data_IF_593420992522
#
_entry.id   IF_593420992522
#
_cell.length_a   1.000
_cell.length_b   1.000
_cell.length_c   1.000
_cell.angle_alpha   90.00
_cell.angle_beta   90.00
_cell.angle_gamma   90.00
#
_symmetry.space_group_name_H-M   'P 1'
#
loop_
_entity.id
_entity.type
_entity.pdbx_description
1 polymer ?
#
# COMPACT_ATOMS: atom_id res chain seq x y z
N UNK A 1 -29.29 -11.18 11.45
CA UNK A 1 -28.03 -11.37 10.84
C UNK A 1 -27.41 -10.08 10.74
N UNK A 2 -26.72 -9.41 11.32
CA UNK A 2 -25.42 -8.25 11.29
C UNK A 2 -24.79 -8.67 9.68
N UNK A 3 -25.18 -8.09 8.70
CA UNK A 3 -24.08 -8.17 7.51
C UNK A 3 -22.98 -7.77 7.96
N UNK A 4 -21.65 -8.67 8.45
CA UNK A 4 -20.64 -7.69 7.91
C UNK A 4 -19.92 -7.41 7.13
N UNK A 5 -20.14 -5.72 6.78
CA UNK A 5 -19.14 -5.80 5.97
C UNK A 5 -18.31 -6.32 5.44
N UNK A 6 -17.95 -6.74 4.14
CA UNK A 6 -16.79 -7.35 3.74
C UNK A 6 -15.85 -6.46 3.70
N UNK A 7 -14.64 -6.98 4.32
CA UNK A 7 -13.66 -6.31 4.90
C UNK A 7 -12.49 -6.49 3.45
N UNK A 8 -12.49 -5.48 2.56
CA UNK A 8 -11.86 -6.18 1.36
C UNK A 8 -10.38 -5.97 1.70
N UNK A 9 -9.61 -5.63 2.81
CA UNK A 9 -8.58 -5.65 3.05
C UNK A 9 -7.85 -6.75 4.05
N UNK A 10 -9.14 -7.61 4.57
CA UNK A 10 -8.56 -8.69 5.75
C UNK A 10 -7.76 -9.61 4.87
N UNK A 11 -7.69 -9.49 3.66
CA UNK A 11 -6.78 -10.23 2.78
C UNK A 11 -4.98 -9.26 2.97
N UNK A 12 -4.07 -10.31 3.41
CA UNK A 12 -2.97 -9.45 2.80
C UNK A 12 -2.28 -9.07 1.39
N UNK A 13 -2.72 -9.94 0.43
CA UNK A 13 -1.99 -9.67 -0.98
C UNK A 13 -3.25 -8.52 -1.37
N UNK A 14 -4.37 -8.66 -0.83
CA UNK A 14 -5.47 -7.25 -1.60
C UNK A 14 -4.63 -6.32 -1.03
N UNK A 15 -4.63 -6.01 0.38
CA UNK A 15 -4.20 -5.06 1.30
C UNK A 15 -2.98 -4.09 0.43
N UNK A 16 -1.72 -5.42 -0.25
CA UNK A 16 -0.53 -4.73 -0.69
C UNK A 16 -1.23 -4.34 -2.25
N UNK A 17 -2.12 -5.25 -3.18
CA UNK A 17 -2.53 -4.05 -4.13
C UNK A 17 -3.09 -3.34 -4.27
N UNK A 18 -3.62 -2.71 -3.17
CA UNK A 18 -4.39 -1.41 -2.91
C UNK A 18 -3.58 -0.20 -2.23
N UNK A 19 -2.18 -0.81 -2.18
CA UNK A 19 -0.89 0.48 -1.55
C UNK A 19 0.09 0.48 -2.76
N UNK A 20 -0.08 -0.17 -3.79
CA UNK A 20 0.27 -0.51 -4.76
C UNK A 20 -0.16 0.62 -5.62
N UNK A 21 -1.64 0.60 -5.71
CA UNK A 21 -2.05 1.72 -6.33
C UNK A 21 -2.00 3.33 -6.07
N UNK A 22 -2.13 2.98 -4.56
CA UNK A 22 -2.23 4.37 -3.94
C UNK A 22 -0.48 4.99 -4.08
N UNK A 23 0.37 3.87 -3.49
CA UNK A 23 2.02 4.56 -3.98
C UNK A 23 2.07 5.08 -5.42
N UNK A 24 1.60 4.80 -6.52
CA UNK A 24 1.10 5.41 -7.78
C UNK A 24 0.66 6.66 -8.02
N UNK A 25 -0.08 6.94 -7.02
CA UNK A 25 -1.27 7.34 -7.15
C UNK A 25 -0.59 9.10 -6.39
N UNK A 26 0.39 8.82 -5.65
CA UNK A 26 1.05 9.70 -4.62
C UNK A 26 2.45 10.76 -5.58
N UNK A 27 2.45 11.93 -5.64
CA UNK A 27 4.07 11.97 -6.17
C UNK A 27 4.74 11.87 -5.23
N UNK A 28 6.06 11.40 -5.78
CA UNK A 28 6.97 11.11 -5.23
C UNK A 28 7.79 12.47 -5.02
N UNK A 29 8.82 12.51 -3.90
CA UNK A 29 9.76 13.61 -3.96
C UNK A 29 10.88 12.97 -4.65
N UNK A 30 12.24 13.33 -3.45
CA UNK A 30 13.48 13.00 -4.36
C UNK A 30 13.95 11.88 -4.38
N UNK A 31 14.62 11.33 -5.17
CA UNK A 31 14.68 9.40 -5.57
C UNK A 31 13.81 8.70 -5.38
N UNK A 32 12.67 9.35 -5.79
CA UNK A 32 11.26 8.13 -6.56
C UNK A 32 10.88 7.88 -4.79
N UNK A 33 10.99 8.71 -3.67
CA UNK A 33 10.66 8.44 -2.36
C UNK A 33 9.10 8.70 -2.20
N UNK A 34 8.32 8.46 -1.43
CA UNK A 34 7.00 8.65 -1.42
C UNK A 34 6.43 8.64 0.45
N UNK A 35 6.22 10.03 1.08
CA UNK A 35 5.83 9.54 2.43
C UNK A 35 4.62 8.76 2.91
N UNK A 36 5.28 8.12 3.85
CA UNK A 36 4.00 6.44 4.24
C UNK A 36 3.24 6.94 4.35
N UNK A 37 2.93 8.26 4.91
CA UNK A 37 1.84 8.92 5.97
C UNK A 37 0.82 9.27 4.66
N UNK A 38 1.37 9.25 3.64
CA UNK A 38 0.01 10.11 2.32
C UNK A 38 -0.49 9.09 2.16
N UNK A 39 0.13 7.62 2.05
CA UNK A 39 -0.66 6.40 1.92
C UNK A 39 -1.55 5.43 2.59
N UNK A 40 -1.20 5.65 4.03
CA UNK A 40 -1.91 5.48 4.85
C UNK A 40 -3.07 6.44 5.47
N UNK A 41 -2.67 7.60 5.23
CA UNK A 41 -4.42 8.31 5.65
C UNK A 41 -5.07 8.10 4.63
N UNK A 42 -4.58 7.91 3.02
CA UNK A 42 -5.53 7.39 1.85
C UNK A 42 -5.96 6.05 2.61
N UNK A 43 -5.52 4.90 2.91
CA UNK A 43 -5.69 3.88 3.25
C UNK A 43 -6.63 4.02 4.36
N UNK A 44 -6.52 4.57 5.36
CA UNK A 44 -7.46 4.40 6.64
C UNK A 44 -8.33 4.99 6.47
N UNK A 45 -8.46 6.49 6.14
CA UNK A 45 -9.61 7.36 6.11
C UNK A 45 -10.60 7.77 4.95
N UNK A 46 -9.86 6.91 3.53
CA UNK A 46 -10.42 7.23 2.70
C UNK A 46 -11.31 6.02 2.18
N UNK A 47 -10.34 4.41 2.32
CA UNK A 47 -10.63 3.29 2.16
C UNK A 47 -11.41 2.33 3.47
N UNK A 48 -11.58 3.26 4.50
CA UNK A 48 -11.94 2.43 6.01
C UNK A 48 -11.34 1.29 6.36
N UNK A 49 -9.81 1.14 5.67
CA UNK A 49 -8.80 -0.22 6.46
C UNK A 49 -8.34 0.12 7.30
N UNK A 50 -7.96 -0.50 7.88
CA UNK A 50 -7.48 -0.46 9.09
C UNK A 50 -5.65 -0.28 9.42
N UNK A 51 -5.31 -0.33 10.41
CA UNK A 51 -4.06 -0.06 10.89
C UNK A 51 -2.96 -1.46 10.73
N UNK A 52 -3.83 -2.59 11.41
CA UNK A 52 -3.45 -3.87 11.23
C UNK A 52 -3.30 -4.58 9.78
N UNK A 53 -4.09 -3.96 8.93
CA UNK A 53 -4.54 -4.23 7.20
C UNK A 53 -3.50 -3.60 6.78
N UNK A 54 -3.14 -2.32 6.81
CA UNK A 54 -1.85 -1.52 6.62
C UNK A 54 -0.85 -1.95 6.76
N UNK A 55 -0.48 -2.46 7.60
CA UNK A 55 0.49 -3.13 8.39
C UNK A 55 0.86 -4.54 7.56
N UNK A 56 -0.24 -5.12 7.52
CA UNK A 56 -0.17 -6.48 6.74
C UNK A 56 0.58 -6.28 5.28
N UNK A 57 -0.25 -5.53 4.70
CA UNK A 57 -0.39 -5.50 3.49
C UNK A 57 1.00 -4.84 2.62
N UNK A 58 1.51 -3.84 3.58
CA UNK A 58 2.71 -3.12 3.57
C UNK A 58 3.56 -4.26 3.53
N UNK A 59 4.09 -4.83 4.61
CA UNK A 59 4.81 -6.08 4.67
C UNK A 59 5.16 -7.01 3.39
N UNK A 60 3.54 -7.43 3.11
CA UNK A 60 3.36 -8.42 1.77
C UNK A 60 3.82 -7.81 1.34
N UNK A 61 3.76 -6.33 0.58
CA UNK A 61 4.14 -5.97 -0.68
C UNK A 61 5.50 -5.89 -0.58
N UNK A 62 6.24 -5.14 0.63
CA UNK A 62 7.77 -5.46 1.00
C UNK A 62 8.41 -6.86 0.31
N UNK A 63 8.21 -7.96 1.15
CA UNK A 63 8.41 -9.26 0.88
C UNK A 63 7.97 -9.48 -0.53
N UNK A 64 7.34 -9.28 -1.56
CA UNK A 64 7.44 -9.60 -2.79
C UNK A 64 7.76 -8.36 -3.50
N UNK A 65 8.58 -7.63 -2.93
CA UNK A 65 9.68 -6.68 -3.57
C UNK A 65 8.59 -5.56 -4.58
N UNK A 66 7.51 -5.41 -3.93
CA UNK A 66 6.50 -4.20 -5.07
C UNK A 66 6.87 -3.26 -4.58
N UNK A 67 7.24 -2.87 -3.03
CA UNK A 67 6.96 -1.30 -2.51
C UNK A 67 8.61 -1.91 -1.55
N UNK A 68 9.60 -0.92 -1.72
CA UNK A 68 10.74 -0.76 -0.64
C UNK A 68 10.32 0.19 0.35
N UNK A 69 10.28 -0.09 1.72
CA UNK A 69 10.89 0.51 3.10
C UNK A 69 11.68 1.07 3.04
N UNK A 70 12.26 2.93 3.49
CA UNK A 70 13.44 2.93 3.93
C UNK A 70 13.86 2.70 4.82
N UNK A 71 15.20 2.98 5.50
CA UNK A 71 15.31 2.32 7.09
C UNK A 71 14.69 3.47 7.87
N UNK A 72 14.64 4.68 7.91
CA UNK A 72 13.77 5.79 8.62
C UNK A 72 12.39 5.49 8.85
N UNK A 73 12.31 4.88 8.31
CA UNK A 73 10.41 4.12 8.43
C UNK A 73 9.28 4.80 7.26
N UNK A 74 9.89 6.39 7.39
CA UNK A 74 9.15 7.73 6.72
C UNK A 74 8.62 7.70 5.34
N UNK A 75 9.42 6.66 4.57
CA UNK A 75 9.27 6.25 3.20
C UNK A 75 8.83 4.70 2.58
N UNK A 76 8.20 5.19 1.47
CA UNK A 76 8.87 4.09 0.52
C UNK A 76 8.92 4.20 -0.51
N UNK A 77 9.26 3.51 -1.36
CA UNK A 77 9.22 3.34 -3.20
C UNK A 77 8.37 2.64 -3.62
N UNK A 78 8.30 2.77 -5.04
CA UNK A 78 7.11 1.88 -5.83
C UNK A 78 8.33 1.32 -6.32
N UNK A 79 8.61 0.19 -6.25
CA UNK A 79 10.07 -0.96 -7.21
C UNK A 79 9.48 -1.53 -8.41
N UNK A 80 10.62 -2.36 -9.61
CA UNK A 80 9.59 -2.42 -10.97
C UNK A 80 8.84 -3.76 -10.72
N UNK A 81 8.60 -4.50 -10.07
CA UNK A 81 7.94 -5.25 -9.67
C UNK A 81 6.28 -4.95 -8.88
N UNK A 82 6.06 -3.79 -8.66
CA UNK A 82 4.75 -3.54 -8.25
C UNK A 82 4.84 -2.58 -9.08
N UNK A 83 5.52 -1.94 -10.31
CA UNK A 83 4.95 -1.06 -11.66
C UNK A 83 4.25 -2.27 -12.32
N UNK A 84 5.00 -3.18 -12.81
CA UNK A 84 4.33 -4.13 -13.64
C UNK A 84 2.88 -4.64 -12.88
N UNK A 85 2.80 -4.68 -11.91
CA UNK A 85 1.01 -4.75 -11.26
C UNK A 85 -0.04 -3.90 -11.72
N UNK A 86 0.39 -2.88 -12.34
CA UNK A 86 -0.02 -1.70 -12.66
C UNK A 86 -0.42 -1.56 -14.58
N UNK A 87 0.38 -2.40 -15.30
CA UNK A 87 0.62 -1.96 -16.21
C UNK A 87 -0.25 -3.88 -16.92
N UNK A 88 -0.75 -4.95 -16.08
CA UNK A 88 -1.56 -5.74 -16.95
C UNK A 88 -2.97 -5.05 -16.23
N UNK A 89 -3.78 -4.63 -17.23
CA UNK A 89 -5.21 -4.85 -17.35
C UNK A 89 -5.71 -5.44 -18.37
#
# INVERSE_FOLDING_TARGET
MKHTAERPYADPDAAARKLVELAASVAAVQDGRIYIERINGQFMIELKGSGSEFGAGLRYAIERGWLSKHESGTYVKLMPPGEDLLTRK
#
